data_IF_684940154653
#
_entry.id   IF_684940154653
#
_cell.length_a   1.000
_cell.length_b   1.000
_cell.length_c   1.000
_cell.angle_alpha   90.00
_cell.angle_beta   90.00
_cell.angle_gamma   90.00
#
_symmetry.space_group_name_H-M   'P 1'
#
loop_
_entity.id
_entity.type
_entity.pdbx_description
1 polymer ?
#
# COMPACT_ATOMS: atom_id res chain seq x y z
N UNK A 1 -37.34 31.94 -21.62
CA UNK A 1 -35.94 30.96 -21.17
C UNK A 1 -36.12 29.59 -21.83
N UNK A 2 -35.07 29.21 -22.78
CA UNK A 2 -35.32 27.93 -23.39
C UNK A 2 -33.98 26.88 -23.03
N UNK A 3 -34.73 26.32 -22.00
CA UNK A 3 -34.14 25.06 -21.07
C UNK A 3 -33.29 24.68 -22.41
N UNK A 4 -31.69 24.19 -22.72
CA UNK A 4 -30.70 23.82 -23.68
C UNK A 4 -30.77 22.09 -22.77
N UNK A 5 -31.60 21.30 -23.05
CA UNK A 5 -31.36 20.01 -22.78
C UNK A 5 -30.34 19.68 -23.38
N UNK A 6 -29.49 19.65 -22.48
CA UNK A 6 -27.70 19.04 -22.66
C UNK A 6 -27.95 17.66 -23.00
N UNK A 7 -28.31 16.84 -23.95
CA UNK A 7 -28.15 15.59 -25.24
C UNK A 7 -26.80 15.20 -24.56
N UNK A 8 -27.00 13.85 -23.77
CA UNK A 8 -25.45 12.97 -23.23
C UNK A 8 -25.29 12.56 -24.46
N UNK A 9 -23.96 13.31 -25.03
CA UNK A 9 -23.42 13.28 -26.33
C UNK A 9 -22.45 11.53 -26.28
N UNK A 10 -22.74 10.71 -26.20
CA UNK A 10 -22.32 9.26 -26.60
C UNK A 10 -21.31 9.32 -27.30
N UNK A 11 -20.26 8.75 -26.74
CA UNK A 11 -18.85 8.78 -28.09
C UNK A 11 -19.25 7.12 -29.12
N UNK A 12 -19.53 7.53 -30.50
CA UNK A 12 -20.13 6.64 -31.33
C UNK A 12 -18.61 5.93 -31.39
N UNK A 13 -18.00 4.58 -31.32
CA UNK A 13 -17.32 4.01 -31.79
C UNK A 13 -17.45 2.54 -32.41
N UNK A 14 -16.13 2.37 -32.80
CA UNK A 14 -16.34 0.82 -33.74
C UNK A 14 -15.68 0.24 -33.31
N UNK A 15 -16.13 -0.88 -33.14
CA UNK A 15 -15.73 -2.65 -32.71
C UNK A 15 -15.51 -3.72 -32.54
N UNK A 16 -14.44 -4.13 -33.46
CA UNK A 16 -14.80 -5.45 -34.04
C UNK A 16 -13.97 -6.46 -33.25
N UNK A 17 -15.09 -7.81 -33.02
CA UNK A 17 -15.20 -8.85 -32.00
C UNK A 17 -14.02 -9.49 -32.60
N UNK A 18 -13.01 -9.85 -31.40
CA UNK A 18 -12.08 -11.62 -31.51
C UNK A 18 -12.44 -12.39 -30.62
N UNK A 19 -12.89 -14.15 -30.93
CA UNK A 19 -13.50 -14.34 -30.11
C UNK A 19 -12.48 -16.00 -29.72
N UNK A 20 -11.32 -15.46 -28.65
CA UNK A 20 -11.09 -16.15 -28.38
C UNK A 20 -11.14 -17.40 -27.21
N UNK A 21 -12.28 -16.84 -26.99
CA UNK A 21 -13.08 -18.18 -25.97
C UNK A 21 -13.14 -19.33 -27.29
N UNK A 22 -13.16 -19.08 -28.32
CA UNK A 22 -13.27 -20.10 -29.10
C UNK A 22 -12.43 -20.39 -29.67
N UNK A 23 -11.22 -20.25 -29.62
CA UNK A 23 -9.67 -20.39 -29.96
C UNK A 23 -10.07 -20.05 -31.32
N UNK A 24 -10.89 -18.98 -31.58
CA UNK A 24 -10.85 -18.18 -32.92
C UNK A 24 -9.85 -16.90 -33.07
N UNK A 25 -9.19 -16.39 -33.92
CA UNK A 25 -7.98 -15.64 -34.12
C UNK A 25 -8.29 -14.28 -34.52
N UNK A 26 -9.46 -15.00 -35.26
CA UNK A 26 -9.97 -13.95 -36.76
C UNK A 26 -11.03 -12.60 -35.91
N UNK A 27 -10.89 -11.86 -36.70
CA UNK A 27 -11.80 -11.04 -36.67
C UNK A 27 -13.49 -11.48 -37.22
N UNK A 28 -14.89 -11.33 -36.01
CA UNK A 28 -16.00 -12.30 -36.44
C UNK A 28 -16.71 -10.99 -36.79
N UNK A 29 -16.79 -10.20 -36.24
CA UNK A 29 -17.57 -9.07 -36.31
C UNK A 29 -17.32 -7.47 -36.02
N UNK A 30 -17.56 -6.76 -36.98
CA UNK A 30 -17.51 -5.19 -36.70
C UNK A 30 -18.81 -4.89 -36.42
N UNK A 31 -18.82 -3.73 -35.09
CA UNK A 31 -19.78 -2.84 -35.07
C UNK A 31 -19.66 -1.75 -34.66
N UNK A 32 -20.70 -0.44 -34.49
CA UNK A 32 -20.28 0.50 -34.18
C UNK A 32 -21.35 0.41 -32.97
N UNK A 33 -20.48 0.83 -31.89
CA UNK A 33 -21.04 0.96 -30.57
C UNK A 33 -21.36 2.22 -30.22
N UNK A 34 -22.69 2.87 -29.54
CA UNK A 34 -22.51 3.83 -28.26
C UNK A 34 -22.53 3.82 -27.16
N UNK A 35 -21.15 4.40 -26.19
CA UNK A 35 -21.00 4.38 -24.92
C UNK A 35 -21.38 5.67 -24.93
N UNK A 36 -22.48 5.53 -23.49
CA UNK A 36 -22.64 7.40 -23.21
C UNK A 36 -21.43 7.35 -22.49
N UNK A 37 -21.46 8.46 -22.13
CA UNK A 37 -20.58 9.45 -21.73
C UNK A 37 -20.65 9.85 -20.01
N UNK A 38 -19.89 9.44 -19.14
CA UNK A 38 -19.81 9.30 -18.08
C UNK A 38 -20.84 7.65 -17.05
N UNK A 39 -20.85 6.49 -18.29
CA UNK A 39 -21.07 5.59 -17.67
C UNK A 39 -20.29 4.48 -17.46
N UNK A 40 -20.75 4.00 -16.00
CA UNK A 40 -19.76 2.91 -15.35
C UNK A 40 -19.36 1.78 -16.21
N UNK A 41 -18.04 1.30 -15.83
CA UNK A 41 -17.46 0.41 -16.05
C UNK A 41 -18.32 -1.32 -16.68
N UNK A 42 -19.33 -1.21 -15.62
CA UNK A 42 -20.27 -2.43 -15.27
C UNK A 42 -21.37 -1.96 -16.61
N UNK A 43 -21.84 -0.66 -16.60
CA UNK A 43 -22.87 -0.86 -17.58
C UNK A 43 -22.16 -0.90 -18.94
N UNK A 44 -20.87 -0.29 -19.36
CA UNK A 44 -20.08 -0.03 -20.84
C UNK A 44 -19.87 -1.52 -21.24
N UNK A 45 -19.54 -2.42 -20.33
CA UNK A 45 -19.32 -4.11 -20.52
C UNK A 45 -20.74 -4.47 -20.58
N UNK A 46 -21.78 -4.03 -19.91
CA UNK A 46 -23.16 -4.23 -20.59
C UNK A 46 -24.15 -4.43 -21.97
N UNK A 47 -23.17 -2.63 -22.04
CA UNK A 47 -23.30 -2.88 -23.37
C UNK A 47 -22.72 -3.45 -24.60
N UNK A 48 -21.64 -3.43 -24.79
CA UNK A 48 -20.62 -4.27 -25.55
C UNK A 48 -21.09 -5.94 -25.20
N UNK A 49 -21.95 -6.61 -24.33
CA UNK A 49 -22.16 -7.68 -24.15
C UNK A 49 -23.31 -8.07 -25.04
N UNK A 50 -24.13 -6.61 -24.71
CA UNK A 50 -25.62 -6.70 -25.56
C UNK A 50 -25.34 -6.65 -27.01
N UNK A 51 -24.28 -5.75 -28.01
CA UNK A 51 -24.21 -5.13 -29.11
C UNK A 51 -23.69 -6.18 -29.81
N UNK A 52 -22.95 -7.34 -29.43
CA UNK A 52 -22.17 -8.33 -29.49
C UNK A 52 -22.83 -9.90 -29.34
N UNK A 53 -24.61 -9.74 -28.37
CA UNK A 53 -25.14 -10.98 -27.88
C UNK A 53 -24.04 -12.17 -27.34
N UNK A 54 -23.17 -11.46 -26.36
CA UNK A 54 -22.09 -12.20 -25.84
C UNK A 54 -23.02 -12.45 -24.08
N UNK A 55 -22.57 -13.92 -23.83
CA UNK A 55 -22.84 -14.24 -22.69
C UNK A 55 -21.67 -13.48 -21.49
N UNK A 56 -22.29 -13.00 -20.63
CA UNK A 56 -21.09 -12.35 -19.29
C UNK A 56 -20.04 -13.53 -18.37
N UNK A 57 -21.52 -14.17 -18.40
CA UNK A 57 -21.23 -15.36 -17.60
C UNK A 57 -19.18 -15.88 -17.64
N UNK A 58 -18.43 -15.80 -16.64
CA UNK A 58 -17.27 -16.27 -17.17
C UNK A 58 -16.34 -16.32 -18.26
N UNK A 59 -16.95 -14.90 -18.73
CA UNK A 59 -15.75 -14.27 -19.66
C UNK A 59 -15.31 -13.11 -19.34
N UNK A 60 -14.10 -12.84 -19.72
CA UNK A 60 -12.74 -11.65 -19.63
C UNK A 60 -13.05 -10.53 -21.04
N UNK A 61 -13.34 -9.59 -20.88
CA UNK A 61 -13.28 -8.83 -21.81
C UNK A 61 -12.17 -8.19 -22.17
N UNK A 62 -11.07 -7.79 -23.10
CA UNK A 62 -10.33 -7.09 -23.32
C UNK A 62 -10.59 -6.11 -24.27
N UNK A 63 -10.00 -4.85 -24.45
CA UNK A 63 -10.26 -3.78 -25.45
C UNK A 63 -9.21 -3.43 -25.99
N UNK A 64 -8.38 -3.70 -27.15
CA UNK A 64 -7.16 -2.93 -27.56
C UNK A 64 -7.41 -2.01 -28.57
N UNK A 65 -6.45 -0.80 -28.64
CA UNK A 65 -6.21 -0.03 -30.05
C UNK A 65 -5.97 -0.84 -31.45
N UNK A 66 -5.42 0.11 -32.20
CA UNK A 66 -5.30 -0.24 -33.30
C UNK A 66 -3.79 -0.60 -33.43
N UNK A 67 -2.95 -0.11 -32.44
CA UNK A 67 -1.66 -0.85 -32.13
C UNK A 67 -1.25 -1.77 -31.30
N UNK A 68 -2.89 -2.46 -30.81
CA UNK A 68 -2.82 -3.44 -30.00
C UNK A 68 -2.17 -3.67 -28.79
N UNK A 69 -2.17 -2.36 -28.47
CA UNK A 69 -2.47 -1.95 -26.66
C UNK A 69 -3.09 -2.43 -26.16
N UNK A 70 -3.28 -2.63 -25.07
CA UNK A 70 -4.82 -2.58 -24.02
C UNK A 70 -5.31 -1.56 -23.29
N UNK A 71 -6.38 -1.41 -23.44
CA UNK A 71 -6.96 0.20 -23.23
C UNK A 71 -8.10 0.31 -22.23
N UNK A 72 -8.02 0.58 -20.96
CA UNK A 72 -9.26 1.06 -20.17
C UNK A 72 -10.92 1.15 -20.75
N UNK A 73 -11.86 -0.20 -20.41
CA UNK A 73 -12.94 0.46 -19.89
C UNK A 73 -13.78 0.70 -19.75
N UNK A 74 -13.65 2.46 -20.61
CA UNK A 74 -13.86 3.67 -19.59
C UNK A 74 -15.14 4.45 -20.54
N UNK A 75 -15.52 4.92 -20.59
CA UNK A 75 -16.85 6.32 -21.34
C UNK A 75 -15.92 6.89 -22.12
N UNK A 76 -15.07 7.49 -21.55
CA UNK A 76 -13.86 8.32 -22.24
C UNK A 76 -13.30 7.59 -23.85
N UNK A 77 -13.72 6.80 -24.53
CA UNK A 77 -12.85 6.07 -25.17
C UNK A 77 -12.82 7.21 -26.79
N UNK A 78 -11.90 7.69 -26.88
CA UNK A 78 -11.70 8.37 -28.40
C UNK A 78 -12.67 7.59 -29.59
N UNK A 79 -13.46 8.47 -29.93
CA UNK A 79 -13.98 8.46 -31.09
C UNK A 79 -12.56 7.78 -32.23
N UNK A 80 -13.08 6.60 -33.22
CA UNK A 80 -12.35 6.17 -34.17
C UNK A 80 -13.35 5.66 -35.53
N UNK A 81 -12.18 5.22 -36.30
CA UNK A 81 -12.90 4.83 -37.95
C UNK A 81 -13.18 3.43 -37.99
N UNK A 82 -14.22 3.18 -38.61
CA UNK A 82 -14.29 1.82 -39.65
C UNK A 82 -12.73 0.95 -40.37
N UNK A 83 -12.48 1.71 -40.47
CA UNK A 83 -10.66 1.22 -41.04
C UNK A 83 -9.64 0.68 -39.96
N UNK A 84 -10.28 1.63 -38.55
CA UNK A 84 -9.52 1.41 -37.26
C UNK A 84 -10.11 1.25 -36.12
N UNK A 85 -10.47 0.21 -36.33
CA UNK A 85 -11.79 -0.22 -35.13
C UNK A 85 -10.91 -0.30 -33.87
N UNK A 86 -11.32 -0.22 -32.51
CA UNK A 86 -10.65 -0.94 -31.18
C UNK A 86 -11.06 -2.38 -31.81
N UNK A 87 -10.22 -3.26 -31.03
CA UNK A 87 -10.64 -4.67 -31.11
C UNK A 87 -10.86 -5.51 -29.12
N UNK A 88 -12.41 -5.96 -29.64
CA UNK A 88 -12.42 -6.64 -28.35
C UNK A 88 -12.26 -8.34 -28.22
N UNK A 89 -11.13 -8.28 -27.95
CA UNK A 89 -10.93 -10.19 -27.21
C UNK A 89 -11.52 -10.01 -26.15
N UNK A 90 -12.31 -11.26 -26.08
CA UNK A 90 -13.59 -11.88 -25.33
C UNK A 90 -12.57 -13.38 -25.05
N UNK A 91 -11.94 -13.75 -23.58
CA UNK A 91 -11.79 -14.52 -23.12
C UNK A 91 -12.36 -15.36 -22.60
N UNK A 92 -11.53 -16.52 -21.82
CA UNK A 92 -11.97 -17.04 -20.77
C UNK A 92 -10.88 -16.92 -19.73
N UNK A 93 -11.35 -17.15 -18.42
CA UNK A 93 -11.10 -16.49 -17.38
C UNK A 93 -9.80 -17.03 -17.22
N UNK A 94 -9.41 -18.57 -17.32
CA UNK A 94 -8.14 -18.98 -17.58
C UNK A 94 -8.03 -19.45 -18.76
N UNK A 95 -7.73 -19.11 -19.70
CA UNK A 95 -7.45 -19.23 -21.54
C UNK A 95 -6.16 -19.41 -21.30
N UNK A 96 -5.09 -19.47 -20.72
CA UNK A 96 -3.37 -19.92 -21.03
C UNK A 96 -2.83 -20.57 -19.33
N UNK A 97 -4.02 -20.77 -18.54
CA UNK A 97 -3.80 -21.14 -17.51
C UNK A 97 -4.77 -22.12 -16.93
N UNK A 98 -3.58 -23.35 -16.72
CA UNK A 98 -4.75 -24.83 -16.39
C UNK A 98 -4.77 -24.62 -14.79
N UNK A 99 -5.87 -24.11 -14.06
CA UNK A 99 -6.14 -23.82 -12.51
C UNK A 99 -5.54 -24.75 -11.45
N UNK A 100 -4.93 -25.25 -11.19
CA UNK A 100 -4.46 -26.37 -10.45
C UNK A 100 -5.47 -26.39 -8.90
N UNK A 101 -6.25 -27.33 -9.10
CA UNK A 101 -6.85 -27.94 -7.72
C UNK A 101 -6.22 -27.58 -6.66
N UNK A 102 -6.09 -26.87 -5.42
CA UNK A 102 -5.63 -26.11 -4.02
C UNK A 102 -4.78 -27.20 -3.61
N UNK A 103 -3.83 -27.44 -3.39
CA UNK A 103 -2.75 -28.35 -2.96
C UNK A 103 -2.89 -28.90 -1.15
N UNK A 104 -3.16 -27.47 -0.43
CA UNK A 104 -3.33 -27.26 0.55
C UNK A 104 -5.20 -26.83 0.99
N UNK A 105 -5.88 -27.97 2.13
CA UNK A 105 -7.04 -28.16 2.16
C UNK A 105 -7.24 -26.63 2.94
N UNK A 106 -8.21 -25.96 2.77
CA UNK A 106 -8.59 -24.79 3.98
C UNK A 106 -8.50 -24.89 5.17
N UNK A 107 -9.12 -26.28 5.62
CA UNK A 107 -8.54 -26.19 7.75
C UNK A 107 -7.43 -26.35 7.92
N UNK A 108 -5.98 -26.55 7.33
CA UNK A 108 -4.84 -26.88 7.17
C UNK A 108 -4.31 -25.08 7.48
N UNK A 109 -4.60 -24.10 6.97
CA UNK A 109 -4.55 -23.16 6.86
C UNK A 109 -4.99 -22.13 7.74
N UNK A 110 -6.10 -22.62 8.03
CA UNK A 110 -6.90 -21.93 9.18
C UNK A 110 -6.27 -22.30 10.82
N UNK A 111 -5.65 -23.62 10.42
CA UNK A 111 -5.03 -23.87 11.76
C UNK A 111 -3.47 -23.59 11.79
N UNK A 112 -2.78 -23.30 10.48
CA UNK A 112 -1.46 -22.36 10.63
C UNK A 112 -1.79 -21.08 11.05
N UNK A 113 -2.53 -20.08 10.45
CA UNK A 113 -3.28 -18.68 10.89
C UNK A 113 -3.22 -18.81 12.41
N UNK A 114 -3.90 -19.62 13.19
CA UNK A 114 -4.83 -19.78 14.67
C UNK A 114 -3.60 -19.56 15.33
N UNK A 115 -2.57 -20.81 14.62
CA UNK A 115 -1.48 -20.86 15.78
C UNK A 115 -0.61 -19.79 15.89
N UNK A 116 0.21 -19.24 14.51
CA UNK A 116 0.24 -18.22 14.37
C UNK A 116 0.15 -17.34 15.07
N UNK A 117 -1.71 -17.04 14.95
CA UNK A 117 -2.22 -15.45 15.86
C UNK A 117 -1.56 -15.81 17.24
N UNK A 118 -2.15 -17.04 17.94
CA UNK A 118 -1.87 -17.24 19.42
C UNK A 118 -0.55 -16.98 19.50
N UNK A 119 0.49 -17.36 19.01
CA UNK A 119 2.30 -16.84 19.26
C UNK A 119 2.40 -15.25 19.38
N UNK A 120 1.35 -14.82 18.40
CA UNK A 120 1.87 -13.19 18.53
C UNK A 120 0.97 -12.92 19.89
N UNK A 121 -0.41 -13.36 19.96
CA UNK A 121 -0.62 -12.75 21.47
C UNK A 121 0.11 -12.83 22.46
N UNK A 122 0.50 -14.11 22.57
CA UNK A 122 1.16 -14.46 23.95
C UNK A 122 2.58 -13.55 23.74
N UNK A 123 3.07 -13.18 22.98
CA UNK A 123 4.34 -12.39 22.85
C UNK A 123 3.57 -11.03 23.59
N UNK A 124 2.81 -10.47 22.89
CA UNK A 124 2.22 -9.54 23.47
C UNK A 124 1.70 -8.90 24.91
N UNK A 125 1.08 -10.18 25.11
CA UNK A 125 1.19 -10.33 26.90
C UNK A 125 2.77 -10.64 27.64
N UNK A 126 3.43 -10.86 27.06
CA UNK A 126 5.02 -11.09 27.96
C UNK A 126 5.60 -10.27 27.90
N UNK A 127 5.43 -9.38 26.94
CA UNK A 127 5.46 -7.86 26.59
C UNK A 127 4.80 -6.77 27.60
N UNK A 128 3.45 -7.26 27.91
CA UNK A 128 2.78 -6.01 28.97
C UNK A 128 3.72 -6.07 30.32
N UNK A 129 3.06 -8.26 30.62
CA UNK A 129 4.24 -7.83 32.33
C UNK A 129 5.41 -6.99 32.03
N UNK A 130 6.13 -7.21 31.25
CA UNK A 130 7.81 -6.98 31.12
C UNK A 130 7.66 -5.44 31.36
N UNK A 131 6.77 -4.59 30.17
CA UNK A 131 6.87 -3.15 30.36
C UNK A 131 7.20 -2.54 31.76
N UNK A 132 6.29 -2.87 33.12
CA UNK A 132 6.60 -2.11 34.42
C UNK A 132 7.76 -2.19 34.86
N UNK A 133 8.30 -3.79 35.06
CA UNK A 133 9.39 -4.06 35.63
C UNK A 133 10.91 -3.58 34.56
N UNK A 134 10.71 -2.78 33.54
CA UNK A 134 11.69 -2.01 32.58
C UNK A 134 11.96 -0.47 33.01
N UNK A 135 10.37 -0.01 33.48
CA UNK A 135 10.33 1.28 33.91
C UNK A 135 11.11 1.45 35.56
N UNK A 136 10.34 0.03 36.49
CA UNK A 136 11.32 -0.07 37.66
C UNK A 136 12.87 0.22 37.76
N UNK A 137 13.27 -0.78 36.74
CA UNK A 137 14.69 -0.50 36.50
C UNK A 137 15.36 0.51 36.60
N UNK A 138 14.91 1.18 35.62
CA UNK A 138 15.44 2.39 34.85
C UNK A 138 15.35 3.89 35.79
N UNK A 139 14.27 3.30 36.85
CA UNK A 139 14.18 4.82 38.06
C UNK A 139 15.17 4.44 39.15
N UNK A 140 15.55 2.73 39.07
CA UNK A 140 16.67 2.48 40.63
C UNK A 140 17.97 2.90 39.75
N UNK A 141 18.08 2.75 38.55
CA UNK A 141 19.33 3.06 38.06
C UNK A 141 19.63 4.13 38.03
N UNK A 142 18.04 5.44 37.55
CA UNK A 142 18.98 6.93 37.84
C UNK A 142 18.79 7.17 39.21
N UNK A 143 18.33 6.40 39.95
CA UNK A 143 18.56 7.23 41.72
C UNK A 143 19.88 6.54 41.91
N UNK A 144 20.45 5.63 41.72
CA UNK A 144 21.88 5.00 41.97
C UNK A 144 22.89 6.07 40.92
N UNK A 145 22.73 6.77 39.89
CA UNK A 145 23.70 7.58 39.48
C UNK A 145 23.13 9.06 40.05
N UNK A 146 22.38 9.79 40.54
CA UNK A 146 21.78 10.25 41.21
C UNK A 146 22.67 10.74 42.66
N UNK A 147 22.65 9.53 42.81
CA UNK A 147 23.54 9.55 44.52
C UNK A 147 24.92 9.42 44.12
N UNK A 148 25.55 8.69 43.59
CA UNK A 148 26.89 8.97 43.00
C UNK A 148 27.08 10.48 42.65
N UNK A 149 26.63 10.86 42.10
CA UNK A 149 26.36 12.29 41.69
C UNK A 149 26.32 12.78 42.55
N UNK A 150 25.68 13.03 44.05
CA UNK A 150 25.73 13.49 44.74
C UNK A 150 27.15 13.57 45.77
N UNK A 151 27.41 12.57 46.03
CA UNK A 151 28.56 12.25 46.63
C UNK A 151 29.82 12.63 46.05
N UNK A 152 29.77 12.72 45.06
CA UNK A 152 30.90 13.78 44.23
C UNK A 152 31.08 15.00 44.08
N UNK A 153 30.00 15.55 44.29
CA UNK A 153 29.37 17.08 44.44
C UNK A 153 30.17 17.90 45.72
N UNK A 154 29.39 16.53 47.06
CA UNK A 154 29.56 16.81 48.16
C UNK A 154 31.43 16.67 48.20
N UNK A 155 32.35 15.72 47.89
CA UNK A 155 33.61 15.76 47.55
C UNK A 155 34.19 16.89 46.78
N UNK A 156 33.80 16.87 46.14
CA UNK A 156 34.33 18.90 45.54
C UNK A 156 34.14 19.66 46.45
N UNK A 157 32.88 19.69 46.45
CA UNK A 157 32.56 21.61 47.65
C UNK A 157 33.34 20.84 48.86
N UNK A 158 33.45 20.11 49.21
CA UNK A 158 34.80 20.20 50.56
C UNK A 158 36.27 20.53 49.93
N UNK A 159 36.59 20.21 48.88
CA UNK A 159 38.05 20.10 48.35
C UNK A 159 37.92 21.69 47.94
N UNK A 160 36.83 22.59 47.39
CA UNK A 160 36.73 23.84 47.15
C UNK A 160 37.18 24.79 48.40
N UNK A 161 35.95 24.34 49.45
CA UNK A 161 36.12 25.42 50.50
C UNK A 161 37.77 25.04 50.92
N UNK A 162 38.42 24.35 51.13
CA UNK A 162 39.69 23.38 51.25
C UNK A 162 40.57 24.68 51.09
N UNK A 163 40.90 24.71 49.39
CA UNK A 163 41.14 25.63 48.66
C UNK A 163 40.95 27.25 49.04
N UNK A 164 40.08 26.99 49.19
CA UNK A 164 39.32 28.84 49.68
C UNK A 164 40.24 28.99 51.39
N UNK A 165 40.15 28.40 52.35
CA UNK A 165 41.12 28.34 53.44
C UNK A 165 42.14 28.91 53.54
N UNK A 166 42.73 28.20 51.93
CA UNK A 166 44.35 28.63 52.42
C UNK A 166 44.51 29.97 51.19
N UNK A 167 45.34 30.96 52.12
CA UNK A 167 45.42 32.06 51.83
C UNK A 167 46.91 32.03 51.10
N UNK A 168 47.85 31.94 50.15
CA UNK A 168 48.83 31.90 49.75
C UNK A 168 49.65 32.84 50.68
N UNK A 169 50.26 32.49 51.95
CA UNK A 169 51.02 33.15 52.09
C UNK A 169 52.15 33.35 51.48
N UNK A 170 52.35 33.64 50.38
CA UNK A 170 53.37 34.03 49.37
C UNK A 170 53.96 35.41 49.27
N UNK A 171 54.80 35.99 50.63
CA UNK A 171 55.66 37.18 50.99
C UNK A 171 56.70 36.31 51.58
N UNK A 172 57.57 36.36 51.20
CA UNK A 172 58.84 36.04 52.06
C UNK A 172 59.16 37.25 52.77
N UNK A 173 59.15 37.25 54.22
CA UNK A 173 58.91 38.41 55.46
C UNK A 173 59.80 38.83 55.36
N UNK A 174 61.32 38.57 54.54
CA UNK A 174 63.03 38.89 54.49
C UNK A 174 63.25 38.73 52.66
N UNK A 175 64.37 39.40 52.54
CA UNK A 175 64.73 39.23 51.46
C UNK A 175 65.76 38.67 52.13
N UNK A 176 66.49 37.13 52.00
CA UNK A 176 67.80 36.31 52.17
C UNK A 176 68.86 37.61 51.70
N UNK A 177 69.03 38.10 53.03
CA UNK A 177 70.20 38.63 52.53
C UNK A 177 71.97 37.51 53.21
N UNK A 178 72.84 37.32 52.30
CA UNK A 178 73.76 36.21 52.11
C UNK A 178 72.91 35.22 52.39
#
# INVERSE_FOLDING_TARGET
MAVFNTENIGAAVWIALKRLDLNDNRIIALREVHIPSGAQVTSVRQILAHSFRLDTSKKIFKIRNNRGCLIPFNSCMPPNSKQMPYVLEVAKIYQHVNPRPRSVPVPVINKTLKSRLQSIVKRTERLEELLPQIKLKHHERRTKDIELLNQKLVFLHKRMQMAESYSWEGMLRRAPLW
#
